data_IF_484464564437
#
_entry.id   IF_484464564437
#
_cell.length_a   1.000
_cell.length_b   1.000
_cell.length_c   1.000
_cell.angle_alpha   90.00
_cell.angle_beta   90.00
_cell.angle_gamma   90.00
#
_symmetry.space_group_name_H-M   'P 1'
#
loop_
_entity.id
_entity.type
_entity.pdbx_description
1 polymer ?
#
# COMPACT_ATOMS: atom_id res chain seq x y z
N UNK A 1 5.55 -33.19 -10.76
CA UNK A 1 6.78 -31.65 -11.37
C UNK A 1 5.44 -30.89 -11.02
N UNK A 2 5.80 -29.64 -10.42
CA UNK A 2 4.99 -28.73 -10.06
C UNK A 2 5.14 -27.61 -11.38
N UNK A 3 4.56 -27.19 -12.55
CA UNK A 3 4.41 -26.82 -13.43
C UNK A 3 3.81 -25.35 -13.30
N UNK A 4 5.33 -24.66 -12.87
CA UNK A 4 5.34 -23.07 -12.51
C UNK A 4 4.53 -22.61 -14.11
N UNK A 5 3.88 -21.85 -13.76
CA UNK A 5 3.11 -20.62 -15.26
C UNK A 5 3.92 -19.29 -15.20
N UNK A 6 4.44 -18.68 -16.21
CA UNK A 6 4.95 -17.93 -17.01
C UNK A 6 3.93 -17.18 -18.02
N UNK A 7 3.73 -15.94 -17.52
CA UNK A 7 3.09 -14.77 -18.31
C UNK A 7 4.13 -14.32 -19.59
N UNK A 8 3.41 -14.61 -20.68
CA UNK A 8 3.77 -13.81 -21.87
C UNK A 8 2.33 -12.90 -22.65
N UNK A 9 3.06 -12.26 -23.50
CA UNK A 9 1.81 -10.93 -24.31
C UNK A 9 0.71 -11.56 -25.16
N UNK A 10 1.39 -13.04 -25.44
CA UNK A 10 1.01 -13.87 -26.41
C UNK A 10 -0.49 -14.53 -25.85
N UNK A 11 -0.64 -14.23 -24.73
CA UNK A 11 -1.94 -14.82 -23.72
C UNK A 11 -2.00 -16.22 -23.72
N UNK A 12 -0.75 -16.93 -24.10
CA UNK A 12 -0.07 -18.40 -24.02
C UNK A 12 0.55 -18.04 -22.87
N UNK A 13 0.11 -18.76 -21.67
CA UNK A 13 0.91 -18.98 -20.19
C UNK A 13 1.62 -19.97 -20.71
N UNK A 14 2.62 -20.12 -20.51
CA UNK A 14 3.76 -20.99 -20.66
C UNK A 14 3.80 -21.96 -19.22
N UNK A 15 3.36 -23.68 -19.47
CA UNK A 15 4.28 -24.06 -18.40
C UNK A 15 5.29 -24.72 -18.50
N UNK A 16 6.30 -24.00 -17.18
CA UNK A 16 7.54 -24.40 -17.62
C UNK A 16 8.12 -25.10 -16.38
N UNK A 17 9.11 -25.87 -16.49
CA UNK A 17 9.91 -26.61 -15.71
C UNK A 17 10.90 -25.90 -14.74
N UNK A 18 10.56 -26.20 -13.55
CA UNK A 18 11.52 -25.56 -12.52
C UNK A 18 13.02 -25.51 -12.56
N UNK A 19 13.79 -26.19 -13.53
CA UNK A 19 15.13 -25.94 -13.65
C UNK A 19 15.12 -24.93 -14.97
N UNK A 20 14.54 -25.41 -15.50
CA UNK A 20 14.21 -24.04 -16.65
C UNK A 20 14.14 -22.57 -16.32
N UNK A 21 13.63 -22.21 -14.85
CA UNK A 21 12.74 -21.18 -14.46
C UNK A 21 14.13 -20.84 -13.88
N UNK A 22 14.85 -21.52 -12.88
CA UNK A 22 16.22 -21.21 -12.42
C UNK A 22 16.81 -20.81 -13.36
N UNK A 23 17.44 -21.35 -14.69
CA UNK A 23 18.35 -21.19 -15.53
C UNK A 23 18.12 -19.63 -15.94
N UNK A 24 16.76 -19.63 -16.41
CA UNK A 24 16.28 -17.94 -16.60
C UNK A 24 16.33 -16.80 -15.79
N UNK A 25 16.57 -17.26 -14.63
CA UNK A 25 16.71 -16.06 -13.13
C UNK A 25 18.14 -15.76 -13.25
N UNK A 26 18.60 -16.98 -13.65
CA UNK A 26 20.40 -16.89 -13.31
C UNK A 26 20.74 -15.87 -15.15
N UNK A 27 20.32 -16.46 -15.93
CA UNK A 27 20.46 -14.97 -17.19
C UNK A 27 19.87 -13.71 -16.69
N UNK A 28 18.98 -13.54 -16.31
CA UNK A 28 18.09 -12.36 -16.17
C UNK A 28 18.89 -11.72 -15.69
N UNK A 29 19.41 -12.05 -14.43
CA UNK A 29 20.40 -11.25 -13.62
C UNK A 29 21.57 -10.39 -14.46
N UNK A 30 21.85 -10.74 -15.49
CA UNK A 30 22.98 -10.43 -15.74
C UNK A 30 22.42 -9.11 -16.96
N UNK A 31 20.99 -8.82 -17.19
CA UNK A 31 20.44 -7.73 -18.06
C UNK A 31 19.84 -7.36 -16.80
N UNK A 32 20.95 -6.36 -16.29
CA UNK A 32 20.83 -4.61 -15.35
C UNK A 32 20.86 -3.85 -16.47
N UNK A 33 20.68 -2.63 -16.19
CA UNK A 33 20.05 -1.31 -16.13
C UNK A 33 20.65 0.04 -15.19
N UNK A 34 21.47 0.98 -15.78
CA UNK A 34 21.42 2.49 -14.79
C UNK A 34 20.42 2.39 -14.15
N UNK A 35 20.30 3.08 -12.80
CA UNK A 35 18.88 3.30 -12.00
C UNK A 35 18.01 4.81 -13.08
N UNK A 36 17.13 4.29 -13.32
CA UNK A 36 16.64 5.27 -14.48
C UNK A 36 16.76 5.93 -15.50
N UNK A 37 17.41 4.61 -15.95
CA UNK A 37 18.20 4.63 -17.75
C UNK A 37 16.82 5.07 -18.42
N UNK A 38 17.12 6.00 -19.58
CA UNK A 38 15.86 6.77 -20.21
C UNK A 38 14.94 5.82 -21.16
N UNK A 39 15.46 4.55 -21.48
CA UNK A 39 14.34 3.43 -22.21
C UNK A 39 13.67 2.64 -21.13
N UNK A 40 13.78 2.80 -20.00
CA UNK A 40 13.19 2.01 -18.73
C UNK A 40 11.63 3.25 -18.49
N UNK A 41 12.84 4.31 -18.39
CA UNK A 41 11.54 5.27 -17.51
C UNK A 41 10.49 5.46 -18.63
N UNK A 42 11.19 5.73 -20.06
CA UNK A 42 10.04 5.45 -21.27
C UNK A 42 9.15 4.37 -21.94
N UNK A 43 9.64 3.15 -21.69
CA UNK A 43 8.50 1.97 -20.88
C UNK A 43 7.81 2.12 -20.67
N UNK A 44 7.86 2.46 -19.28
CA UNK A 44 7.00 2.78 -18.58
C UNK A 44 5.57 4.13 -18.19
N UNK A 45 6.14 5.20 -18.86
CA UNK A 45 5.78 6.56 -19.24
C UNK A 45 4.86 5.64 -20.28
N UNK A 46 5.32 5.01 -21.39
CA UNK A 46 4.42 4.47 -22.42
C UNK A 46 3.47 3.81 -22.14
N UNK A 47 3.25 2.79 -21.49
CA UNK A 47 2.26 1.79 -20.98
C UNK A 47 0.89 2.97 -19.86
N UNK A 48 1.77 4.49 -18.91
CA UNK A 48 1.01 5.09 -18.98
C UNK A 48 -0.02 5.95 -19.37
N UNK A 49 0.57 6.25 -21.05
CA UNK A 49 -0.03 6.75 -22.03
C UNK A 49 -0.92 6.27 -22.28
N UNK A 50 -0.93 4.86 -22.91
CA UNK A 50 -1.64 3.82 -23.11
C UNK A 50 -3.08 3.89 -22.07
N UNK A 51 -2.98 3.91 -20.96
CA UNK A 51 -3.68 3.37 -19.96
C UNK A 51 -4.86 5.02 -20.08
N UNK A 52 -4.07 6.27 -20.27
CA UNK A 52 -4.33 7.54 -20.48
C UNK A 52 -5.65 8.00 -21.43
N UNK A 53 -4.80 7.72 -22.82
CA UNK A 53 -4.97 7.91 -24.01
C UNK A 53 -6.38 7.29 -24.92
N UNK A 54 -7.19 5.41 -23.74
CA UNK A 54 -8.09 5.29 -24.06
C UNK A 54 -9.23 6.12 -23.81
N UNK A 55 -10.28 6.73 -24.80
CA UNK A 55 -11.05 7.82 -24.53
C UNK A 55 -12.10 7.57 -23.29
N UNK A 56 -11.28 7.26 -21.81
CA UNK A 56 -12.38 7.07 -21.33
C UNK A 56 -11.70 7.90 -19.72
N UNK A 57 -11.73 9.34 -20.32
CA UNK A 57 -11.43 10.12 -19.42
C UNK A 57 -12.54 10.53 -18.07
N UNK A 58 -12.91 8.86 -17.39
CA UNK A 58 -13.77 9.24 -16.09
C UNK A 58 -13.09 8.50 -15.31
N UNK A 59 -11.60 7.81 -15.65
CA UNK A 59 -11.57 6.79 -15.53
C UNK A 59 -10.88 6.57 -13.67
N UNK A 60 -11.93 6.52 -12.96
CA UNK A 60 -11.32 6.27 -11.83
C UNK A 60 -10.86 5.00 -11.22
N UNK A 61 -10.04 4.71 -10.18
CA UNK A 61 -9.86 3.34 -9.73
C UNK A 61 -8.43 2.96 -9.90
N UNK A 62 -7.93 1.60 -9.48
CA UNK A 62 -6.53 1.57 -9.44
C UNK A 62 -5.61 1.87 -10.60
N UNK A 63 -5.96 1.51 -11.61
CA UNK A 63 -5.25 1.66 -12.85
C UNK A 63 -5.08 3.02 -13.29
N UNK A 64 -5.89 3.38 -12.85
CA UNK A 64 -5.83 5.17 -13.06
C UNK A 64 -4.55 5.94 -12.16
N UNK A 65 -4.85 5.54 -11.19
CA UNK A 65 -4.10 6.09 -9.89
C UNK A 65 -2.74 5.72 -9.92
N UNK A 66 -2.58 4.06 -10.86
CA UNK A 66 -1.09 3.55 -11.47
C UNK A 66 -0.45 4.36 -12.38
N UNK A 67 -1.78 4.94 -13.25
CA UNK A 67 -1.06 5.18 -14.68
C UNK A 67 -0.64 6.62 -14.35
N UNK A 68 -1.64 7.90 -13.61
CA UNK A 68 -1.24 9.04 -12.76
C UNK A 68 0.30 9.03 -12.42
N UNK A 69 0.77 8.24 -11.23
CA UNK A 69 1.82 7.85 -10.60
C UNK A 69 3.29 7.50 -11.55
N UNK A 70 2.62 6.67 -12.80
CA UNK A 70 4.11 6.28 -13.99
C UNK A 70 3.80 7.05 -14.81
N UNK A 71 2.93 8.56 -14.95
CA UNK A 71 3.52 9.45 -16.03
C UNK A 71 4.40 10.02 -16.29
N UNK A 72 5.10 10.28 -17.65
CA UNK A 72 6.28 11.07 -17.80
C UNK A 72 6.66 11.82 -16.57
N UNK A 73 6.08 13.08 -16.54
CA UNK A 73 6.23 14.43 -15.53
C UNK A 73 6.67 13.77 -14.12
N UNK A 74 5.34 12.49 -13.63
CA UNK A 74 5.98 12.29 -12.12
C UNK A 74 7.33 11.54 -12.18
N UNK A 75 7.53 10.45 -13.08
CA UNK A 75 8.70 9.45 -13.21
C UNK A 75 9.89 10.60 -13.47
N UNK A 76 10.00 11.69 -14.30
CA UNK A 76 10.95 12.95 -14.05
C UNK A 76 11.12 13.26 -12.85
N UNK A 77 10.28 13.76 -12.09
CA UNK A 77 10.51 14.19 -10.90
C UNK A 77 10.97 13.41 -9.44
N UNK A 78 10.88 12.03 -9.69
CA UNK A 78 11.22 10.94 -9.09
C UNK A 78 12.83 10.44 -9.59
N UNK A 79 13.40 10.25 -10.70
CA UNK A 79 14.28 10.41 -11.17
C UNK A 79 15.13 11.43 -10.84
N UNK A 80 14.79 12.59 -10.64
CA UNK A 80 15.63 13.60 -10.27
C UNK A 80 15.79 14.05 -8.53
N UNK A 81 14.31 13.17 -8.07
CA UNK A 81 14.82 13.54 -6.81
C UNK A 81 15.52 12.28 -6.03
N UNK A 82 15.90 11.13 -6.94
CA UNK A 82 17.19 10.16 -6.57
C UNK A 82 18.20 10.41 -6.96
N UNK A 83 18.41 10.78 -7.72
CA UNK A 83 19.77 11.41 -8.61
C UNK A 83 19.79 12.22 -7.18
N UNK A 84 19.35 13.45 -6.77
CA UNK A 84 20.13 14.50 -5.67
C UNK A 84 20.20 13.49 -4.57
N UNK A 85 19.88 12.46 -4.26
CA UNK A 85 19.71 11.89 -3.13
C UNK A 85 21.36 11.17 -3.02
N UNK A 86 21.93 10.83 -4.10
CA UNK A 86 22.99 9.66 -4.68
C UNK A 86 24.45 10.89 -4.17
N UNK A 87 25.13 10.18 -3.11
CA UNK A 87 26.12 10.81 -2.89
C UNK A 87 27.56 11.04 -3.76
N UNK A 88 28.09 12.31 -3.21
CA UNK A 88 29.11 12.65 -4.35
C UNK A 88 29.80 11.75 -4.22
N UNK A 89 30.91 11.26 -5.67
CA UNK A 89 31.78 10.05 -5.91
C UNK A 89 31.49 9.01 -5.25
N UNK A 90 30.02 8.84 -5.71
CA UNK A 90 29.24 7.36 -5.61
C UNK A 90 28.21 7.10 -6.66
N UNK A 91 28.14 6.05 -7.29
CA UNK A 91 27.16 5.60 -8.47
C UNK A 91 26.18 4.70 -7.37
N UNK A 92 24.82 5.11 -7.97
CA UNK A 92 23.87 4.35 -8.07
C UNK A 92 24.18 2.62 -8.80
N UNK A 93 23.67 2.14 -8.65
CA UNK A 93 23.68 0.88 -9.16
C UNK A 93 22.50 -0.11 -8.85
N UNK A 94 21.74 -1.30 -10.22
CA UNK A 94 21.12 -2.13 -9.36
C UNK A 94 21.61 -3.02 -8.53
N UNK A 95 20.92 -3.42 -7.65
CA UNK A 95 21.18 -4.70 -6.77
C UNK A 95 21.33 -5.92 -7.28
N UNK A 96 20.89 -6.32 -8.03
CA UNK A 96 20.76 -7.57 -9.05
C UNK A 96 19.20 -7.81 -9.17
N UNK A 97 19.06 -9.20 -8.82
CA UNK A 97 17.38 -9.71 -9.06
C UNK A 97 16.78 -9.78 -8.04
N UNK A 98 15.58 -9.25 -8.53
CA UNK A 98 14.77 -8.93 -7.01
C UNK A 98 13.39 -9.57 -7.08
N UNK A 99 12.89 -10.04 -5.73
CA UNK A 99 11.94 -11.09 -6.13
C UNK A 99 10.89 -10.79 -5.21
N UNK A 100 9.73 -10.42 -5.93
CA UNK A 100 8.68 -9.81 -5.66
C UNK A 100 7.14 -11.09 -4.85
N UNK A 101 7.00 -10.50 -3.86
CA UNK A 101 6.03 -11.56 -3.28
C UNK A 101 5.04 -10.61 -2.43
N UNK A 102 4.31 -10.05 -3.30
CA UNK A 102 2.84 -9.33 -3.40
C UNK A 102 2.10 -10.39 -2.34
N UNK A 103 0.56 -9.19 -1.77
CA UNK A 103 -0.45 -9.49 -0.81
C UNK A 103 -1.20 -10.53 -2.06
N UNK A 104 -2.53 -11.14 -1.28
CA UNK A 104 -3.29 -11.49 -1.69
C UNK A 104 -4.27 -10.54 -1.98
N UNK A 105 -4.64 -9.81 -1.40
CA UNK A 105 -5.83 -8.98 -1.25
C UNK A 105 -6.04 -7.62 -1.72
N UNK A 106 -4.64 -7.03 -2.22
CA UNK A 106 -4.10 -5.80 -3.32
C UNK A 106 -3.21 -5.91 -4.51
N UNK A 107 -4.33 -6.42 -5.57
CA UNK A 107 -3.52 -7.00 -6.88
C UNK A 107 -3.21 -5.65 -7.17
N UNK A 108 -2.75 -4.74 -6.76
CA UNK A 108 -1.95 -3.18 -7.81
C UNK A 108 -0.84 -3.08 -7.21
N UNK A 109 -0.30 -3.78 -6.05
CA UNK A 109 0.85 -3.50 -4.99
C UNK A 109 2.32 -4.08 -6.26
N UNK A 110 1.92 -4.98 -6.42
CA UNK A 110 3.00 -5.68 -7.30
C UNK A 110 3.58 -4.71 -8.49
N UNK A 111 2.60 -3.95 -8.98
CA UNK A 111 2.76 -3.07 -10.19
C UNK A 111 4.07 -2.16 -9.88
N UNK A 112 3.49 -1.47 -8.62
CA UNK A 112 4.01 -0.42 -7.87
C UNK A 112 5.53 -0.87 -7.56
N UNK A 113 5.51 -2.04 -6.84
CA UNK A 113 7.30 -2.59 -6.17
C UNK A 113 8.00 -2.64 -7.44
N UNK A 114 6.97 -3.78 -8.43
CA UNK A 114 7.89 -3.85 -9.59
C UNK A 114 8.64 -2.76 -10.74
N UNK A 115 7.57 -1.89 -10.92
CA UNK A 115 7.99 -0.56 -11.73
C UNK A 115 8.90 -0.22 -11.07
N UNK A 116 9.10 0.42 -9.28
CA UNK A 116 10.08 0.82 -8.66
C UNK A 116 11.54 -0.05 -8.86
N UNK A 117 11.15 -1.34 -9.35
CA UNK A 117 12.59 -2.03 -9.22
C UNK A 117 13.13 -2.24 -10.88
N UNK A 118 12.28 -2.34 -11.63
CA UNK A 118 12.58 -2.33 -12.75
C UNK A 118 13.21 -0.42 -13.38
N UNK A 119 12.86 0.41 -12.84
CA UNK A 119 13.56 1.49 -12.85
C UNK A 119 14.86 1.70 -11.67
N UNK A 120 14.69 1.15 -10.68
CA UNK A 120 16.17 1.15 -10.53
C UNK A 120 17.20 -0.05 -11.07
N UNK A 121 16.43 -0.61 -12.22
CA UNK A 121 17.84 -1.15 -13.00
C UNK A 121 17.89 -2.55 -13.01
N UNK A 122 16.93 -3.03 -11.59
CA UNK A 122 16.72 -4.15 -11.70
C UNK A 122 16.46 -5.55 -12.54
N UNK A 123 16.86 -6.59 -12.29
CA UNK A 123 16.06 -7.51 -13.12
C UNK A 123 14.85 -8.38 -12.42
N UNK A 124 13.75 -8.53 -12.67
CA UNK A 124 12.71 -9.15 -11.36
C UNK A 124 12.35 -10.31 -11.48
N UNK A 125 11.86 -10.72 -10.49
CA UNK A 125 10.60 -12.17 -10.58
C UNK A 125 9.20 -11.63 -9.56
N UNK A 126 8.44 -11.73 -10.47
CA UNK A 126 7.52 -11.11 -9.50
C UNK A 126 6.30 -12.74 -9.68
N UNK A 127 6.18 -12.81 -8.05
CA UNK A 127 5.15 -14.12 -8.04
C UNK A 127 3.36 -13.82 -7.72
N UNK A 128 2.70 -13.61 -9.27
CA UNK A 128 1.31 -13.48 -9.55
C UNK A 128 0.73 -14.37 -8.56
N UNK A 129 -0.61 -13.73 -8.46
CA UNK A 129 -1.55 -14.75 -7.47
C UNK A 129 -2.52 -15.67 -8.53
N UNK A 130 -3.02 -16.38 -8.15
CA UNK A 130 -3.53 -18.01 -9.07
C UNK A 130 -4.81 -17.13 -10.00
N UNK A 131 -5.60 -16.66 -9.39
CA UNK A 131 -6.28 -15.46 -10.33
C UNK A 131 -5.86 -13.64 -10.13
N UNK A 132 -5.71 -13.68 -11.48
CA UNK A 132 -5.28 -12.26 -12.18
C UNK A 132 -6.67 -11.35 -12.35
N UNK A 133 -6.69 -10.38 -12.02
CA UNK A 133 -8.62 -9.79 -12.85
C UNK A 133 -8.18 -9.58 -14.46
N UNK A 134 -8.96 -9.61 -14.79
CA UNK A 134 -8.85 -9.20 -16.37
C UNK A 134 -8.12 -7.47 -16.42
N UNK A 135 -8.51 -6.64 -15.54
CA UNK A 135 -8.02 -5.76 -16.38
C UNK A 135 -6.61 -5.66 -15.55
N UNK A 136 -6.38 -5.95 -14.38
CA UNK A 136 -4.85 -6.61 -13.83
C UNK A 136 -4.01 -7.15 -14.79
N UNK A 137 -4.37 -8.41 -15.92
CA UNK A 137 -3.50 -8.77 -16.87
C UNK A 137 -3.41 -7.79 -18.34
N UNK A 138 -4.87 -7.54 -18.53
CA UNK A 138 -4.09 -6.29 -19.35
C UNK A 138 -3.21 -5.18 -19.23
N UNK A 139 -3.18 -4.58 -18.11
CA UNK A 139 -2.20 -3.94 -17.66
C UNK A 139 -0.83 -4.81 -17.84
N UNK A 140 -0.55 -5.91 -17.28
CA UNK A 140 0.69 -6.25 -17.37
C UNK A 140 1.29 -6.70 -18.66
N UNK A 141 -0.07 -7.61 -19.44
CA UNK A 141 -0.04 -7.43 -20.94
C UNK A 141 0.68 -6.19 -21.83
N UNK A 142 0.37 -4.96 -21.00
CA UNK A 142 0.75 -3.76 -22.21
C UNK A 142 2.78 -3.78 -22.06
N UNK A 143 2.84 -3.91 -20.79
CA UNK A 143 4.31 -4.14 -20.05
C UNK A 143 5.12 -5.51 -21.01
N UNK A 144 4.67 -6.51 -20.89
CA UNK A 144 5.16 -7.41 -21.84
C UNK A 144 5.36 -7.57 -23.14
N UNK A 145 4.28 -7.18 -24.16
CA UNK A 145 4.29 -6.27 -25.30
C UNK A 145 5.63 -5.72 -25.67
N UNK A 146 6.19 -5.07 -24.97
CA UNK A 146 6.81 -3.80 -24.74
C UNK A 146 8.87 -4.29 -24.58
N UNK A 147 8.04 -5.66 -23.37
CA UNK A 147 9.60 -5.88 -22.62
C UNK A 147 9.79 -7.20 -24.09
N UNK A 148 9.12 -7.68 -24.53
CA UNK A 148 9.12 -8.72 -25.92
C UNK A 148 9.94 -8.15 -26.71
N UNK A 149 8.80 -7.29 -27.55
CA UNK A 149 9.65 -6.01 -28.07
C UNK A 149 10.89 -5.93 -27.87
N UNK A 150 11.30 -5.34 -27.14
CA UNK A 150 12.81 -5.32 -26.89
C UNK A 150 14.46 -6.13 -26.60
N UNK A 151 13.44 -7.70 -26.49
CA UNK A 151 14.37 -8.43 -26.07
C UNK A 151 14.58 -8.50 -24.58
N UNK A 152 14.25 -8.05 -23.94
CA UNK A 152 14.16 -7.31 -22.30
C UNK A 152 13.65 -8.81 -21.77
N UNK A 153 14.56 -10.17 -21.04
CA UNK A 153 14.35 -11.49 -20.47
C UNK A 153 14.47 -10.95 -18.93
N UNK A 154 14.79 -10.03 -18.45
CA UNK A 154 15.36 -9.53 -17.34
C UNK A 154 13.86 -9.52 -16.16
N UNK A 155 12.81 -9.39 -16.90
CA UNK A 155 11.27 -9.34 -16.01
C UNK A 155 10.60 -10.34 -16.49
N UNK A 156 10.45 -11.41 -15.40
CA UNK A 156 9.83 -12.29 -15.45
C UNK A 156 8.36 -12.45 -14.20
N UNK A 157 7.16 -12.34 -15.00
CA UNK A 157 6.31 -12.56 -13.90
C UNK A 157 5.68 -13.83 -13.96
N UNK A 158 5.22 -14.46 -13.13
CA UNK A 158 5.16 -16.38 -12.58
C UNK A 158 3.71 -16.20 -11.83
N UNK A 159 3.30 -17.87 -11.91
CA UNK A 159 2.64 -18.20 -10.93
C UNK A 159 2.90 -19.53 -10.51
N UNK A 160 3.36 -19.79 -9.48
CA UNK A 160 3.23 -20.75 -8.67
C UNK A 160 2.50 -21.31 -7.51
N UNK A 161 2.25 -22.72 -7.32
CA UNK A 161 1.60 -22.99 -5.64
C UNK A 161 2.26 -22.37 -4.44
N UNK A 162 2.17 -22.41 -3.70
CA UNK A 162 2.42 -21.81 -2.30
C UNK A 162 3.62 -23.00 -1.61
N UNK A 163 2.77 -24.00 -2.09
CA UNK A 163 3.43 -25.98 -1.23
C UNK A 163 4.87 -25.97 -2.28
N UNK A 164 5.25 -27.07 -1.98
CA UNK A 164 7.43 -26.65 -2.20
C UNK A 164 8.01 -25.84 -1.53
N UNK A 165 9.41 -26.25 -2.55
CA UNK A 165 10.50 -25.22 -1.87
C UNK A 165 11.00 -24.45 -2.79
N UNK A 166 10.36 -24.44 -3.75
CA UNK A 166 10.45 -23.11 -4.83
C UNK A 166 10.78 -21.54 -4.82
N UNK A 167 9.67 -21.19 -3.21
CA UNK A 167 10.24 -19.95 -3.00
C UNK A 167 11.36 -19.59 -2.63
N UNK A 168 12.03 -20.79 -1.51
CA UNK A 168 12.74 -20.97 -1.56
C UNK A 168 14.32 -20.77 -2.31
N UNK A 169 14.00 -21.73 -2.96
CA UNK A 169 15.22 -21.62 -4.53
C UNK A 169 15.63 -20.25 -5.26
N UNK A 170 13.98 -19.38 -5.01
CA UNK A 170 13.92 -18.38 -5.74
C UNK A 170 14.56 -17.17 -5.38
N UNK A 171 14.07 -17.23 -3.67
CA UNK A 171 15.22 -16.46 -2.60
C UNK A 171 16.70 -16.60 -2.69
N UNK A 172 17.04 -17.67 -2.65
CA UNK A 172 18.58 -18.09 -2.13
C UNK A 172 19.16 -17.28 -3.93
N UNK A 173 18.51 -17.36 -4.89
CA UNK A 173 19.25 -16.70 -6.60
C UNK A 173 18.90 -15.37 -6.32
N UNK A 174 17.76 -14.64 -5.20
CA UNK A 174 17.72 -13.23 -5.44
C UNK A 174 18.59 -12.38 -4.65
N UNK A 175 19.40 -11.15 -5.22
CA UNK A 175 19.83 -10.37 -4.84
C UNK A 175 19.31 -9.20 -3.53
N UNK A 176 17.87 -9.40 -3.45
CA UNK A 176 16.32 -8.79 -2.75
C UNK A 176 15.61 -9.62 -2.74
N UNK A 177 15.30 -9.26 -2.02
CA UNK A 177 13.35 -9.96 -2.30
C UNK A 177 12.39 -8.86 -1.32
N UNK A 178 10.96 -8.58 -1.97
CA UNK A 178 10.27 -7.71 -1.60
C UNK A 178 8.92 -8.33 -0.81
N UNK A 179 8.79 -8.84 0.50
CA UNK A 179 7.48 -9.44 0.76
C UNK A 179 6.33 -8.53 1.62
N UNK A 180 5.27 -8.32 0.80
CA UNK A 180 3.77 -7.82 0.86
C UNK A 180 2.84 -9.03 2.08
N UNK A 181 2.62 -8.14 2.93
CA UNK A 181 1.62 -9.28 3.37
C UNK A 181 1.83 -8.99 4.97
N UNK A 182 0.62 -10.08 5.71
CA UNK A 182 0.48 -10.12 6.73
C UNK A 182 1.53 -10.73 7.42
N UNK A 183 1.89 -10.23 8.90
CA UNK A 183 3.10 -11.51 9.48
C UNK A 183 3.25 -12.12 9.57
N UNK A 184 2.41 -13.44 9.22
CA UNK A 184 2.62 -15.21 8.75
C UNK A 184 3.31 -15.38 8.10
N UNK A 185 3.44 -14.06 6.63
CA UNK A 185 3.71 -14.38 5.11
C UNK A 185 5.45 -14.03 5.64
N UNK A 186 5.72 -12.44 6.35
CA UNK A 186 7.13 -12.25 6.50
C UNK A 186 7.72 -13.63 7.58
N UNK A 187 7.62 -13.92 8.65
CA UNK A 187 7.64 -15.32 9.34
C UNK A 187 7.56 -16.30 8.45
N UNK A 188 7.42 -16.57 7.50
CA UNK A 188 7.58 -17.97 6.41
C UNK A 188 8.57 -17.67 5.63
N UNK A 189 9.08 -16.08 5.35
CA UNK A 189 9.97 -15.44 4.20
C UNK A 189 11.69 -15.26 4.93
N UNK A 190 11.27 -14.54 6.43
CA UNK A 190 12.43 -14.51 7.02
C UNK A 190 13.71 -15.20 7.37
N UNK A 191 13.68 -16.61 7.31
CA UNK A 191 14.66 -17.34 7.65
C UNK A 191 15.08 -17.70 6.10
N UNK A 192 14.32 -18.42 5.20
CA UNK A 192 14.47 -18.35 3.83
C UNK A 192 16.01 -17.61 3.24
N UNK A 193 17.35 -18.07 2.76
CA UNK A 193 18.89 -17.48 2.35
C UNK A 193 18.03 -16.25 1.23
N UNK A 194 18.99 -15.51 1.08
CA UNK A 194 19.44 -14.83 -0.13
C UNK A 194 20.47 -15.03 -0.62
N UNK A 195 20.93 -14.46 -1.78
CA UNK A 195 22.19 -14.58 -3.06
C UNK A 195 22.96 -13.64 -1.89
N UNK A 196 24.30 -14.19 -1.74
CA UNK A 196 25.40 -13.36 -1.08
C UNK A 196 24.85 -12.94 0.46
N UNK A 197 23.94 -13.09 0.94
CA UNK A 197 23.25 -12.18 1.96
C UNK A 197 22.25 -11.18 1.86
N UNK A 198 21.77 -11.45 0.78
CA UNK A 198 21.27 -10.13 -0.28
C UNK A 198 19.98 -9.58 0.80
N UNK A 199 19.18 -8.65 0.28
CA UNK A 199 17.96 -7.73 1.24
C UNK A 199 16.76 -8.24 1.59
N UNK A 200 16.42 -7.91 2.45
CA UNK A 200 14.87 -8.03 2.67
C UNK A 200 14.30 -6.59 2.58
N UNK A 201 12.87 -6.80 1.75
CA UNK A 201 12.20 -5.23 2.81
C UNK A 201 10.80 -6.21 2.89
N UNK A 202 10.36 -5.95 3.93
CA UNK A 202 8.94 -6.30 4.69
C UNK A 202 8.29 -5.24 4.92
N UNK A 203 6.94 -5.83 4.08
CA UNK A 203 5.64 -4.94 4.44
C UNK A 203 4.82 -5.99 5.45
N UNK A 204 4.91 -6.42 6.53
CA UNK A 204 3.79 -6.81 7.82
C UNK A 204 2.60 -6.26 7.74
N UNK A 205 1.99 -7.00 8.85
CA UNK A 205 0.93 -6.48 9.65
C UNK A 205 0.68 -4.68 9.66
N UNK A 206 0.16 -3.46 9.44
CA UNK A 206 0.12 -2.79 9.70
C UNK A 206 -1.13 -2.45 10.66
N UNK A 207 -1.07 -0.80 10.99
CA UNK A 207 -1.91 -0.52 12.07
C UNK A 207 -2.08 1.06 11.18
N UNK A 208 -3.42 1.89 11.25
CA UNK A 208 -3.44 3.12 10.90
C UNK A 208 -4.66 3.85 11.53
N UNK A 209 -4.71 5.46 11.56
CA UNK A 209 -5.76 5.89 12.24
C UNK A 209 -5.43 7.26 11.62
N UNK A 210 -7.03 7.65 12.19
CA UNK A 210 -7.00 9.19 11.85
C UNK A 210 -7.10 10.49 13.05
N UNK A 211 -6.66 11.44 13.03
CA UNK A 211 -6.94 12.51 14.12
C UNK A 211 -7.52 13.93 13.17
N UNK A 212 -8.46 14.06 14.10
CA UNK A 212 -9.57 15.06 13.28
C UNK A 212 -9.25 16.47 14.46
N UNK A 213 -9.27 17.68 14.03
CA UNK A 213 -9.79 18.86 15.17
C UNK A 213 -11.16 18.62 15.02
N UNK A 214 -11.42 18.70 15.90
CA UNK A 214 -13.16 19.32 16.20
C UNK A 214 -13.66 20.14 15.99
N UNK A 215 -13.11 20.95 16.51
CA UNK A 215 -13.08 22.58 15.94
C UNK A 215 -13.56 22.89 15.10
N UNK A 216 -12.06 22.41 14.48
CA UNK A 216 -12.35 22.64 12.49
C UNK A 216 -13.17 21.74 12.05
N UNK A 217 -13.50 20.37 12.13
CA UNK A 217 -15.08 19.82 11.86
C UNK A 217 -16.28 20.19 11.80
N UNK A 218 -16.41 21.23 13.28
CA UNK A 218 -17.53 22.01 13.33
C UNK A 218 -17.93 22.88 12.66
N UNK A 219 -16.50 23.58 11.85
CA UNK A 219 -16.88 24.70 11.08
C UNK A 219 -17.24 24.66 9.76
N UNK A 220 -17.21 23.37 9.55
CA UNK A 220 -17.61 22.90 8.50
C UNK A 220 -19.12 22.88 7.84
N UNK A 221 -19.10 23.79 6.69
CA UNK A 221 -20.58 24.02 6.06
C UNK A 221 -21.35 22.44 5.38
N UNK A 222 -22.06 21.95 5.38
CA UNK A 222 -22.46 20.73 4.11
C UNK A 222 -21.70 20.58 3.17
N UNK A 223 -21.98 21.42 2.16
CA UNK A 223 -20.62 21.31 1.08
C UNK A 223 -19.53 20.69 1.42
N UNK A 224 -19.01 20.94 2.35
CA UNK A 224 -17.60 20.76 2.81
C UNK A 224 -17.16 19.62 3.40
N UNK A 225 -18.66 19.45 4.82
CA UNK A 225 -18.47 18.23 5.21
C UNK A 225 -18.86 17.00 4.58
N UNK A 226 -19.46 16.92 3.29
CA UNK A 226 -19.95 16.14 2.34
C UNK A 226 -18.46 15.57 1.77
N UNK A 227 -17.71 16.71 1.21
CA UNK A 227 -16.57 16.49 0.45
C UNK A 227 -15.64 15.69 1.65
N UNK A 228 -15.44 15.59 3.01
CA UNK A 228 -14.73 15.59 3.56
C UNK A 228 -15.14 14.10 4.02
N UNK A 229 -16.25 13.70 4.06
CA UNK A 229 -16.93 12.24 3.89
C UNK A 229 -16.61 11.67 2.54
N UNK A 230 -16.61 11.66 2.04
CA UNK A 230 -16.09 11.12 0.54
C UNK A 230 -14.41 10.87 0.11
N UNK A 231 -13.71 11.70 1.16
CA UNK A 231 -12.15 11.47 1.36
C UNK A 231 -12.54 10.47 2.25
N UNK A 232 -13.01 10.30 3.77
CA UNK A 232 -12.92 9.65 4.76
C UNK A 232 -13.47 8.13 4.09
N UNK A 233 -14.25 8.03 2.76
CA UNK A 233 -14.82 6.90 2.72
C UNK A 233 -13.78 6.19 1.84
N UNK A 234 -13.06 7.14 0.74
CA UNK A 234 -12.18 6.46 0.16
C UNK A 234 -10.59 5.60 1.21
N UNK A 235 -10.61 6.26 2.01
CA UNK A 235 -9.05 5.94 3.13
C UNK A 235 -10.40 4.29 3.82
N UNK A 236 -11.23 4.62 4.37
CA UNK A 236 -11.88 3.36 5.11
C UNK A 236 -12.26 2.62 4.34
N UNK A 237 -12.85 2.41 3.30
CA UNK A 237 -13.72 1.07 2.46
C UNK A 237 -13.09 0.99 1.23
N UNK A 238 -12.18 1.57 0.47
CA UNK A 238 -11.35 0.92 -0.64
C UNK A 238 -10.24 -0.05 0.03
N UNK A 239 -10.43 -1.15 -0.37
CA UNK A 239 -10.02 -2.50 -0.20
C UNK A 239 -10.72 -2.89 1.40
N UNK A 240 -11.64 -2.77 1.61
CA UNK A 240 -12.95 -2.84 2.44
C UNK A 240 -12.23 -2.84 3.94
N UNK A 241 -11.50 -1.99 4.15
CA UNK A 241 -10.66 -1.39 5.43
C UNK A 241 -9.15 -2.16 5.64
N UNK A 242 -8.87 -3.14 4.53
CA UNK A 242 -7.61 -4.22 4.77
C UNK A 242 -6.59 -3.61 4.52
N UNK A 243 -6.34 -2.10 3.88
CA UNK A 243 -5.10 -1.73 3.49
C UNK A 243 -4.58 -1.26 4.59
N UNK A 244 -2.85 -1.74 4.35
CA UNK A 244 -2.19 -1.43 5.68
C UNK A 244 -2.49 0.29 6.17
N UNK A 245 -2.45 1.17 5.11
CA UNK A 245 -2.86 2.44 5.14
C UNK A 245 -4.28 3.01 6.05
N UNK A 246 -5.36 1.71 5.76
CA UNK A 246 -6.46 2.28 6.21
C UNK A 246 -6.72 2.50 7.35
N UNK A 247 -7.53 4.14 8.18
CA UNK A 247 -7.63 4.52 9.69
C UNK A 247 -8.89 2.95 10.06
N UNK A 248 -8.28 2.64 11.11
CA UNK A 248 -9.12 1.92 12.22
C UNK A 248 -9.94 2.82 13.22
N UNK A 249 -9.64 3.64 13.52
CA UNK A 249 -9.79 4.69 15.02
C UNK A 249 -9.61 6.17 14.15
N UNK A 250 -10.58 6.73 15.14
CA UNK A 250 -10.38 8.65 15.03
C UNK A 250 -10.26 9.07 16.55
N UNK A 251 -9.02 9.73 16.46
CA UNK A 251 -8.61 10.28 17.20
C UNK A 251 -9.35 11.86 17.47
N UNK A 252 -10.29 12.25 18.07
CA UNK A 252 -11.33 13.39 17.69
C UNK A 252 -10.31 14.23 18.47
N UNK A 253 -9.66 15.47 18.35
CA UNK A 253 -9.21 16.22 19.88
C UNK A 253 -10.67 17.66 19.76
N UNK A 254 -10.79 16.95 21.42
CA UNK A 254 -11.98 17.99 21.61
C UNK A 254 -12.82 17.43 22.41
N UNK A 255 -13.42 18.02 23.60
CA UNK A 255 -14.58 17.49 24.36
C UNK A 255 -15.63 16.47 24.13
N UNK A 256 -16.10 15.34 24.20
CA UNK A 256 -16.90 14.12 23.70
C UNK A 256 -18.59 15.25 23.96
N UNK A 257 -18.72 16.38 24.81
CA UNK A 257 -20.24 16.29 24.88
C UNK A 257 -19.99 17.26 24.21
N UNK A 258 -19.41 18.22 23.90
CA UNK A 258 -19.69 19.38 22.71
C UNK A 258 -19.63 18.51 21.14
N UNK A 259 -18.58 18.09 21.28
CA UNK A 259 -18.26 17.73 19.53
C UNK A 259 -18.81 16.62 18.98
N UNK A 260 -19.52 15.39 19.93
CA UNK A 260 -20.11 14.21 19.60
C UNK A 260 -21.13 14.21 17.71
N UNK A 261 -21.85 15.47 18.11
CA UNK A 261 -22.54 15.63 17.18
C UNK A 261 -21.91 16.04 16.00
N UNK A 262 -20.48 16.75 15.47
CA UNK A 262 -20.00 17.33 14.35
C UNK A 262 -19.51 15.71 14.42
N UNK A 263 -18.75 14.93 15.32
CA UNK A 263 -18.76 13.70 14.46
C UNK A 263 -19.46 12.81 13.88
N UNK A 264 -20.81 12.56 14.36
CA UNK A 264 -21.53 11.96 14.17
C UNK A 264 -22.07 12.17 12.52
N UNK A 265 -22.47 13.28 12.33
CA UNK A 265 -22.54 13.71 10.73
C UNK A 265 -21.68 13.53 10.27
N UNK A 266 -20.08 13.66 10.41
CA UNK A 266 -19.37 13.08 9.08
C UNK A 266 -19.01 11.54 9.24
N UNK A 267 -19.86 10.91 10.33
CA UNK A 267 -19.92 9.64 10.05
C UNK A 267 -20.75 8.84 9.15
N UNK A 268 -21.78 9.37 9.88
CA UNK A 268 -23.10 9.34 8.85
C UNK A 268 -23.06 9.56 7.16
N UNK A 269 -22.59 10.50 7.15
CA UNK A 269 -22.03 11.23 5.79
C UNK A 269 -21.32 9.99 5.07
N UNK A 270 -20.26 9.55 5.68
CA UNK A 270 -19.22 8.49 4.93
C UNK A 270 -20.20 7.50 5.18
N UNK A 271 -20.93 6.69 5.68
CA UNK A 271 -21.50 5.74 5.55
C UNK A 271 -22.35 5.90 4.37
N UNK A 272 -23.02 7.05 3.89
CA UNK A 272 -24.19 7.56 2.80
C UNK A 272 -23.26 7.16 0.86
N UNK A 273 -22.05 7.26 1.55
CA UNK A 273 -21.08 7.55 -0.35
C UNK A 273 -20.95 6.31 -0.58
N UNK A 274 -21.27 5.01 0.37
CA UNK A 274 -20.75 3.73 -0.27
C UNK A 274 -21.88 3.41 -1.27
N UNK A 275 -21.71 2.70 -2.28
CA UNK A 275 -22.08 2.25 -3.38
C UNK A 275 -21.94 0.65 -3.26
N UNK A 276 -22.33 -0.06 -2.70
CA UNK A 276 -22.14 -1.53 -2.79
C UNK A 276 -22.10 -2.54 -4.01
N UNK A 277 -21.12 -3.24 -5.06
CA UNK A 277 -20.98 -4.26 -5.81
C UNK A 277 -20.91 -5.49 -5.47
N UNK A 278 -20.63 -6.09 -4.10
CA UNK A 278 -20.82 -7.81 -3.60
C UNK A 278 -21.49 -8.10 -2.23
N UNK A 279 -22.52 -8.71 -2.80
CA UNK A 279 -23.80 -8.90 -1.43
C UNK A 279 -22.94 -9.82 -0.53
N UNK A 280 -21.85 -10.56 -0.73
CA UNK A 280 -21.19 -11.90 0.56
C UNK A 280 -20.56 -11.39 1.17
N UNK A 281 -19.45 -10.66 0.91
CA UNK A 281 -18.65 -9.80 1.65
C UNK A 281 -19.29 -9.14 2.76
N UNK A 282 -20.77 -8.89 2.83
CA UNK A 282 -21.00 -7.98 3.45
C UNK A 282 -21.81 -8.64 4.53
N UNK A 283 -22.10 -9.62 4.33
CA UNK A 283 -22.36 -10.55 5.93
C UNK A 283 -21.44 -10.64 6.62
N UNK A 284 -20.50 -11.24 6.11
CA UNK A 284 -19.12 -11.70 7.04
C UNK A 284 -18.61 -9.79 8.18
N UNK A 285 -18.43 -8.98 6.84
CA UNK A 285 -18.54 -8.01 7.62
C UNK A 285 -19.84 -7.10 8.87
N UNK A 286 -20.65 -7.28 8.30
CA UNK A 286 -21.81 -7.15 8.88
C UNK A 286 -21.91 -7.70 10.68
N UNK A 287 -21.34 -8.84 10.10
CA UNK A 287 -21.50 -9.71 11.74
C UNK A 287 -20.47 -9.58 12.36
N UNK A 288 -19.35 -8.79 12.19
CA UNK A 288 -17.93 -9.10 12.60
C UNK A 288 -18.26 -7.65 13.11
N UNK A 289 -18.54 -6.32 12.55
CA UNK A 289 -18.95 -5.09 13.11
C UNK A 289 -19.91 -5.10 14.16
N UNK A 290 -21.14 -5.89 14.20
CA UNK A 290 -21.63 -6.04 14.80
C UNK A 290 -21.14 -6.61 16.04
N UNK A 291 -20.48 -7.26 16.02
CA UNK A 291 -19.82 -8.62 17.69
C UNK A 291 -18.82 -7.62 17.95
N UNK A 292 -18.31 -6.86 17.44
CA UNK A 292 -17.09 -5.99 18.29
C UNK A 292 -17.78 -4.52 18.96
N UNK A 293 -18.72 -4.23 18.49
CA UNK A 293 -19.26 -3.07 18.39
C UNK A 293 -20.52 -3.54 19.92
N UNK A 294 -20.56 -4.62 19.98
CA UNK A 294 -21.52 -4.80 21.13
C UNK A 294 -20.51 -6.05 22.05
N UNK A 295 -19.60 -6.33 21.78
CA UNK A 295 -19.00 -6.86 22.64
C UNK A 295 -17.87 -5.24 23.30
N UNK A 296 -17.49 -3.95 22.81
CA UNK A 296 -16.92 -3.34 22.92
C UNK A 296 -18.08 -2.45 24.27
N UNK A 297 -19.56 -2.32 23.72
CA UNK A 297 -20.55 -1.72 25.13
C UNK A 297 -20.54 -2.76 26.19
N UNK A 298 -20.36 -4.29 25.87
CA UNK A 298 -20.85 -4.92 27.56
C UNK A 298 -19.88 -5.09 28.15
N UNK A 299 -18.61 -4.85 27.41
CA UNK A 299 -17.37 -4.88 28.28
C UNK A 299 -16.99 -3.52 28.95
N UNK A 300 -17.89 -2.62 28.75
CA UNK A 300 -17.95 -1.28 29.29
C UNK A 300 -16.57 0.10 28.82
N UNK A 301 -16.41 -0.49 27.79
CA UNK A 301 -14.86 -0.03 26.60
C UNK A 301 -15.95 1.29 25.65
N UNK A 302 -16.86 1.15 25.45
CA UNK A 302 -17.52 1.95 24.98
C UNK A 302 -18.70 2.77 24.86
N UNK A 303 -18.49 4.12 25.15
CA UNK A 303 -20.20 5.25 26.25
C UNK A 303 -20.48 4.91 24.69
N UNK A 304 -20.67 4.49 24.04
CA UNK A 304 -22.20 4.94 22.49
C UNK A 304 -21.66 4.15 21.43
N UNK A 305 -22.73 3.09 20.96
CA UNK A 305 -22.58 2.35 19.71
C UNK A 305 -23.54 3.41 18.57
N UNK A 306 -23.23 3.12 16.91
CA UNK A 306 -23.84 4.26 15.99
C UNK A 306 -23.62 2.73 15.51
N UNK A 307 -25.21 2.29 15.13
CA UNK A 307 -25.13 1.50 14.46
C UNK A 307 -26.67 1.24 13.49
N UNK A 308 -26.62 2.44 12.43
CA UNK A 308 -27.84 3.10 12.12
C UNK A 308 -28.16 2.45 10.91
N UNK A 309 -27.02 1.84 10.32
CA UNK A 309 -26.77 1.26 8.88
C UNK A 309 -25.73 0.04 8.53
N UNK A 310 -25.83 -0.91 8.06
CA UNK A 310 -24.61 -2.09 7.67
C UNK A 310 -23.44 -1.71 7.23
N UNK A 311 -23.38 -0.03 7.45
CA UNK A 311 -22.26 0.09 5.84
C UNK A 311 -20.87 0.69 6.68
N UNK A 312 -21.51 1.60 7.45
CA UNK A 312 -20.40 2.14 8.75
C UNK A 312 -21.14 2.20 10.05
N UNK A 313 -20.11 1.02 10.84
CA UNK A 313 -20.18 1.09 12.31
C UNK A 313 -19.08 1.40 13.02
N UNK A 314 -19.73 2.19 13.94
CA UNK A 314 -18.22 3.09 14.88
C UNK A 314 -19.20 2.83 16.54
N UNK A 315 -17.68 3.27 17.29
CA UNK A 315 -18.38 3.28 18.69
C UNK A 315 -17.10 4.44 19.15
N UNK A 316 -17.85 4.78 20.42
CA UNK A 316 -17.15 5.99 20.79
C UNK A 316 -16.66 5.14 22.00
N UNK A 317 -15.10 5.10 22.62
CA UNK A 317 -14.59 4.78 23.61
C UNK A 317 -14.55 5.45 25.01
N UNK A 318 -15.19 4.90 25.72
CA UNK A 318 -15.16 5.33 27.05
C UNK A 318 -13.97 6.09 27.64
N UNK A 319 -12.99 5.79 27.30
CA UNK A 319 -11.70 6.37 28.05
C UNK A 319 -10.58 6.74 26.81
N UNK A 320 -9.79 8.02 26.71
CA UNK A 320 -9.21 8.44 26.03
C UNK A 320 -7.45 7.62 26.03
N UNK A 321 -8.02 6.30 25.48
CA UNK A 321 -6.97 5.25 24.74
C UNK A 321 -6.87 4.46 23.77
N UNK A 322 -5.35 4.02 23.69
CA UNK A 322 -5.51 3.18 22.37
C UNK A 322 -6.65 2.31 21.53
N UNK A 323 -6.70 1.86 20.60
CA UNK A 323 -8.08 1.34 20.01
C UNK A 323 -6.99 0.30 19.31
N UNK A 324 -6.86 -0.70 19.28
CA UNK A 324 -6.28 -1.99 18.30
C UNK A 324 -7.63 -2.83 18.07
N UNK A 325 -8.21 -2.24 17.54
CA UNK A 325 -9.56 -2.95 17.00
C UNK A 325 -9.27 -3.28 15.47
N UNK A 326 -9.22 -4.39 14.76
CA UNK A 326 -9.31 -4.63 13.07
C UNK A 326 -10.28 -5.72 13.16
N UNK A 327 -11.80 -4.91 12.35
CA UNK A 327 -12.61 -5.78 11.95
C UNK A 327 -12.67 -5.25 10.51
N UNK A 328 -12.47 -4.27 9.41
CA UNK A 328 -12.95 -4.27 8.57
C UNK A 328 -14.04 -3.56 8.14
N UNK A 329 -14.59 -3.76 6.67
CA UNK A 329 -15.29 -2.95 6.01
C UNK A 329 -16.28 -2.02 7.01
N UNK A 330 -15.57 -0.53 7.18
CA UNK A 330 -16.15 0.25 7.98
C UNK A 330 -16.57 0.08 9.37
N UNK A 331 -15.56 -0.38 10.23
CA UNK A 331 -15.38 -0.50 11.55
C UNK A 331 -14.62 1.04 11.70
N UNK A 332 -15.01 1.70 13.19
CA UNK A 332 -14.48 2.99 13.69
C UNK A 332 -14.51 3.12 14.65
N UNK A 333 -13.54 2.67 15.97
CA UNK A 333 -13.43 2.90 17.23
C UNK A 333 -13.11 5.21 17.03
N UNK A 334 -14.21 5.64 17.94
CA UNK A 334 -14.25 7.43 18.54
C UNK A 334 -13.02 7.53 19.15
N UNK A 335 -12.12 7.61 19.67
CA UNK A 335 -11.63 8.61 20.62
C UNK A 335 -11.39 9.78 21.23
N UNK A 336 -12.28 10.08 21.67
CA UNK A 336 -11.84 11.87 22.19
C UNK A 336 -10.65 11.70 22.71
N UNK A 337 -9.82 13.02 22.55
CA UNK A 337 -8.26 13.80 23.02
C UNK A 337 -8.52 14.91 23.34
N UNK A 338 -7.77 15.06 23.98
CA UNK A 338 -7.46 16.45 24.85
C UNK A 338 -6.93 17.71 23.20
N UNK A 339 -5.90 17.18 23.00
CA UNK A 339 -4.88 17.64 22.08
C UNK A 339 -4.32 16.73 20.82
N UNK A 340 -3.67 17.05 19.74
CA UNK A 340 -2.85 16.48 18.69
C UNK A 340 -1.75 16.02 19.76
N UNK A 341 -1.12 16.42 20.60
CA UNK A 341 0.29 16.21 21.25
C UNK A 341 0.05 15.29 22.21
N UNK A 342 -1.42 14.56 21.80
CA UNK A 342 -1.15 13.50 22.99
C UNK A 342 -1.40 12.46 22.18
N UNK A 343 -1.61 12.10 20.73
CA UNK A 343 -1.32 10.89 19.59
C UNK A 343 0.00 10.48 19.89
N UNK A 344 1.14 10.95 20.05
CA UNK A 344 2.73 10.51 20.10
C UNK A 344 2.10 9.55 20.96
N UNK A 345 1.31 9.31 22.10
CA UNK A 345 1.65 8.78 23.48
C UNK A 345 0.81 7.16 22.63
N UNK A 346 -0.25 7.34 21.70
CA UNK A 346 -1.02 5.91 21.62
C UNK A 346 -0.44 5.67 20.31
N UNK A 347 1.30 5.72 19.70
CA UNK A 347 1.17 4.89 18.58
C UNK A 347 2.25 4.33 18.91
N UNK A 348 2.48 2.95 18.32
CA UNK A 348 3.15 1.83 17.98
C UNK A 348 3.70 1.62 17.16
N UNK A 349 4.90 0.84 17.54
CA UNK A 349 5.53 -0.17 16.40
C UNK A 349 4.91 -0.68 14.71
N UNK A 350 3.88 -1.04 15.21
CA UNK A 350 3.34 -1.54 14.10
C UNK A 350 2.22 -0.56 13.42
N UNK A 351 1.95 0.65 13.84
CA UNK A 351 1.52 2.19 13.05
C UNK A 351 2.10 2.58 12.15
N UNK A 352 1.67 2.82 10.71
CA UNK A 352 2.14 3.05 9.49
C UNK A 352 1.38 4.61 9.06
N UNK A 353 0.29 4.78 8.88
CA UNK A 353 -0.56 5.99 8.70
C UNK A 353 -1.02 6.43 9.39
N UNK A 354 -0.97 7.74 9.83
CA UNK A 354 -1.92 8.51 10.64
C UNK A 354 -2.57 9.96 9.59
N UNK A 355 -3.86 9.55 9.41
CA UNK A 355 -4.37 10.24 8.32
C UNK A 355 -4.98 11.81 9.17
N UNK A 356 -5.17 12.98 8.78
CA UNK A 356 -5.14 14.18 9.92
C UNK A 356 -6.23 14.92 8.61
N UNK A 357 -7.00 15.64 9.73
CA UNK A 357 -8.13 17.00 8.97
C UNK A 357 -7.81 17.79 10.10
N UNK A 358 -8.07 19.43 9.66
CA UNK A 358 -8.26 20.60 10.73
C UNK A 358 -7.19 21.09 11.31
N UNK A 359 -5.73 20.41 11.20
CA UNK A 359 -4.53 20.74 11.55
C UNK A 359 -3.41 21.51 10.95
N UNK A 360 -2.92 22.72 11.25
CA UNK A 360 -1.41 23.50 10.67
C UNK A 360 -0.90 22.48 10.38
N UNK A 361 0.34 22.76 9.49
CA UNK A 361 1.65 22.19 9.19
C UNK A 361 2.68 22.04 10.52
N UNK A 362 2.54 23.44 11.08
CA UNK A 362 3.31 23.14 12.14
C UNK A 362 3.00 22.29 13.44
N UNK A 363 1.29 22.40 13.14
CA UNK A 363 1.34 21.53 14.56
C UNK A 363 1.35 19.87 14.24
N UNK A 364 1.28 19.87 12.98
CA UNK A 364 1.32 17.75 12.25
C UNK A 364 3.14 17.88 12.51
N UNK A 365 3.88 18.73 11.97
CA UNK A 365 5.28 18.48 11.94
C UNK A 365 5.69 18.26 13.75
N UNK A 366 5.31 19.05 14.67
CA UNK A 366 5.45 18.94 15.93
C UNK A 366 5.70 17.78 16.61
N UNK A 367 4.06 17.45 16.28
CA UNK A 367 3.71 15.98 16.53
C UNK A 367 4.29 14.69 15.94
N UNK A 368 4.90 15.24 15.11
CA UNK A 368 5.26 13.78 14.46
C UNK A 368 7.16 13.68 14.65
N UNK A 369 7.39 14.73 14.69
CA UNK A 369 9.04 15.52 15.81
C UNK A 369 8.82 14.46 17.04
N UNK A 370 7.84 15.00 17.42
CA UNK A 370 7.82 14.70 19.42
C UNK A 370 8.15 13.03 19.37
N UNK A 371 7.67 12.28 18.64
CA UNK A 371 8.12 10.71 18.71
C UNK A 371 9.59 10.29 18.07
N UNK A 372 10.44 10.10 18.65
CA UNK A 372 11.94 9.48 18.10
C UNK A 372 11.77 7.91 17.82
N UNK A 373 11.02 6.90 18.57
CA UNK A 373 10.54 5.67 18.39
C UNK A 373 9.73 5.20 17.54
N UNK A 374 9.86 3.74 17.34
CA UNK A 374 9.38 3.08 16.29
C UNK A 374 7.55 3.31 16.07
N UNK A 375 7.54 3.36 15.05
CA UNK A 375 5.54 3.67 14.59
C UNK A 375 5.60 4.14 13.43
N UNK A 376 4.85 4.76 13.46
CA UNK A 376 4.16 5.98 12.06
C UNK A 376 5.07 6.44 11.13
N UNK A 377 5.11 6.12 9.91
CA UNK A 377 6.39 6.28 8.77
C UNK A 377 5.65 7.34 7.71
N UNK A 378 3.78 7.64 7.86
CA UNK A 378 3.44 8.51 6.85
C UNK A 378 2.57 9.47 7.81
N UNK A 379 2.13 10.58 7.89
CA UNK A 379 0.87 11.36 8.32
C UNK A 379 0.67 12.17 6.36
N UNK A 380 -0.46 12.05 6.57
CA UNK A 380 -1.70 12.45 5.07
C UNK A 380 -3.03 13.45 5.25
N UNK A 381 -3.13 13.97 4.19
CA UNK A 381 -4.34 14.38 4.86
C UNK A 381 -6.01 13.05 4.28
N UNK A 382 -6.57 13.39 5.28
CA UNK A 382 -7.63 12.24 5.06
C UNK A 382 -8.09 12.12 3.53
N UNK A 383 -8.31 10.96 3.07
CA UNK A 383 -8.90 11.18 1.60
C UNK A 383 -7.45 10.56 0.82
N UNK A 384 -6.23 10.61 1.10
CA UNK A 384 -4.74 10.48 0.66
C UNK A 384 -4.09 8.70 1.33
N UNK A 385 -4.67 8.40 2.22
CA UNK A 385 -4.15 6.98 2.54
C UNK A 385 -3.90 6.25 2.24
N UNK A 386 -4.75 6.03 0.60
CA UNK A 386 -4.05 4.81 -0.18
C UNK A 386 -3.06 5.12 -1.43
N UNK A 387 -3.04 6.92 -1.61
CA UNK A 387 -1.86 7.36 -2.18
C UNK A 387 -0.54 6.80 -1.96
N UNK A 388 -0.45 5.69 -2.78
CA UNK A 388 0.82 5.02 -2.66
C UNK A 388 2.42 5.58 -3.18
N UNK A 389 3.59 6.16 -2.68
CA UNK A 389 4.71 6.62 -3.16
C UNK A 389 5.61 5.73 -2.78
N UNK A 390 6.48 6.44 -3.74
CA UNK A 390 8.01 5.76 -3.81
C UNK A 390 9.11 5.15 -2.54
N UNK A 391 8.75 6.49 -1.38
CA UNK A 391 8.68 6.63 0.30
C UNK A 391 7.42 5.82 0.34
N UNK A 392 7.29 4.61 0.99
CA UNK A 392 6.42 3.79 1.42
C UNK A 392 6.61 3.32 2.67
N UNK A 393 6.15 2.66 4.21
CA UNK A 393 6.33 2.43 5.41
C UNK A 393 7.56 2.58 5.81
N UNK A 394 8.38 3.94 5.52
CA UNK A 394 9.51 3.91 5.81
C UNK A 394 10.63 3.93 5.27
N UNK A 395 10.26 2.88 4.16
CA UNK A 395 11.09 2.12 3.25
C UNK A 395 11.24 3.68 1.55
N UNK A 396 12.59 4.44 1.61
CA UNK A 396 12.72 4.68 0.29
C UNK A 396 13.36 3.26 -0.78
N UNK A 397 12.00 3.14 -1.27
CA UNK A 397 12.37 1.40 -2.15
C UNK A 397 13.03 1.79 -3.40
N UNK A 398 13.38 2.59 -4.07
CA UNK A 398 14.43 2.78 -4.69
C UNK A 398 15.89 2.80 -4.30
N UNK A 399 16.17 3.56 -3.35
CA UNK A 399 16.97 3.14 -3.14
C UNK A 399 17.66 1.95 -2.37
N UNK A 400 16.52 1.08 -1.97
CA UNK A 400 16.56 0.11 -0.76
C UNK A 400 17.08 -1.42 -2.09
N UNK A 401 16.41 -0.95 -3.30
CA UNK A 401 16.78 -1.73 -4.35
C UNK A 401 17.70 -1.37 -4.86
N UNK A 402 18.78 -0.43 -4.55
CA UNK A 402 19.80 0.02 -5.15
C UNK A 402 21.00 -0.24 -4.21
N UNK A 403 22.44 -0.09 -4.93
CA UNK A 403 23.51 -0.28 -4.11
C UNK A 403 24.32 1.13 -4.49
N UNK A 404 25.04 1.50 -3.62
CA UNK A 404 25.81 2.74 -4.01
C UNK A 404 27.39 2.13 -4.02
N UNK A 405 27.94 2.70 -5.48
CA UNK A 405 29.58 2.01 -5.85
C UNK A 405 30.91 3.47 -5.11
N UNK A 406 31.04 3.88 -4.22
CA UNK A 406 31.57 4.75 -3.64
C UNK A 406 33.10 4.82 -4.67
N UNK A 407 33.78 5.90 -5.35
CA UNK A 407 35.01 5.76 -5.88
C UNK A 407 36.12 6.93 -4.67
N UNK A 408 36.78 6.24 -3.91
CA UNK A 408 37.49 6.69 -2.88
C UNK A 408 38.93 7.74 -3.76
#
# INVERSE_FOLDING_TARGET
>A
MTDVLTYSASARDDAVQETALLTKLDAARHQLAAPFAPERVDLVASVADALLGAKRSTASGPAAHFAFWTRRAALAKLAASFAARVPQHAFARPRGLVFHLPPQNVETVFLYSWALSYLAGNANIVRLPQAVSTRMRAIVDLFLEKLEAQGDESQLFVHYPSQGDLGAKISARSDARIVWGGDAKVALFAPLPLRNGGKSIWFGDRFSFSTINAAALDKLDEPALRALAKKLHNDVFIFDQMACSSPHALYVAGDAATHSAGVRRLLDATALEWTMDDPKAHVGHAIGKMTAAFYAAGAGRASTVNWRNTNLTSVTASAPERQDIRVGGGFLSVVFIRSLAEVPSFIRESDQTITYFGWERDEIEAAAASRIGPGVSRWAPIGTALDFDFIWDGYDIPFELTRLVRVS
#
